data_IF_843225828253
#
_entry.id   IF_843225828253
#
_cell.length_a   1.000
_cell.length_b   1.000
_cell.length_c   1.000
_cell.angle_alpha   90.00
_cell.angle_beta   90.00
_cell.angle_gamma   90.00
#
_symmetry.space_group_name_H-M   'P 1'
#
loop_
_entity.id
_entity.type
_entity.pdbx_description
1 polymer ?
#
# COMPACT_ATOMS: atom_id res chain seq x y z
N UNK A 1 -12.82 8.26 -32.76
CA UNK A 1 -13.28 7.00 -31.84
C UNK A 1 -13.48 7.08 -30.08
N UNK A 2 -14.37 6.34 -29.89
CA UNK A 2 -14.87 6.58 -28.25
C UNK A 2 -13.46 5.65 -27.74
N UNK A 3 -12.40 6.61 -26.98
CA UNK A 3 -11.58 5.66 -26.10
C UNK A 3 -12.54 4.86 -25.11
N UNK A 4 -12.29 3.83 -25.10
CA UNK A 4 -12.86 2.74 -24.14
C UNK A 4 -12.74 2.82 -23.12
N UNK A 5 -13.18 3.44 -21.65
CA UNK A 5 -12.79 3.85 -20.46
C UNK A 5 -12.38 2.80 -19.94
N UNK A 6 -10.62 2.41 -19.48
CA UNK A 6 -10.13 1.03 -18.97
C UNK A 6 -10.67 1.21 -17.27
N UNK A 7 -11.58 0.21 -17.23
CA UNK A 7 -12.17 0.14 -15.71
C UNK A 7 -11.32 -0.62 -14.87
N UNK A 8 -11.24 -0.36 -13.52
CA UNK A 8 -10.49 -1.64 -12.37
C UNK A 8 -10.82 -3.11 -12.88
N UNK A 9 -12.09 -3.24 -13.48
CA UNK A 9 -12.51 -4.83 -13.76
C UNK A 9 -11.80 -5.01 -15.55
N UNK A 10 -11.35 -3.96 -16.02
CA UNK A 10 -10.43 -4.47 -17.12
C UNK A 10 -9.10 -4.96 -17.24
N UNK A 11 -8.62 -3.49 -16.45
CA UNK A 11 -7.10 -3.77 -15.54
C UNK A 11 -6.49 -4.84 -14.77
N UNK A 12 -7.79 -5.14 -13.41
CA UNK A 12 -7.64 -6.56 -12.65
C UNK A 12 -7.86 -7.94 -13.68
N UNK A 13 -8.41 -7.98 -14.90
CA UNK A 13 -8.33 -9.14 -15.43
C UNK A 13 -9.33 -10.04 -14.55
N UNK A 14 -9.93 -8.96 -13.55
CA UNK A 14 -10.87 -10.32 -12.94
C UNK A 14 -12.19 -9.10 -12.13
N UNK A 15 -13.25 -9.76 -12.10
CA UNK A 15 -14.62 -8.58 -11.92
C UNK A 15 -14.16 -7.58 -10.26
N UNK A 16 -14.35 -6.94 -9.95
CA UNK A 16 -14.11 -6.02 -8.66
C UNK A 16 -15.14 -5.72 -7.99
N UNK A 17 -15.63 -6.46 -7.17
CA UNK A 17 -16.72 -6.58 -6.30
C UNK A 17 -17.25 -5.62 -6.04
N UNK A 18 -18.56 -5.38 -5.78
CA UNK A 18 -19.09 -4.24 -5.10
C UNK A 18 -18.49 -4.01 -3.53
N UNK A 19 -18.17 -2.77 -3.14
CA UNK A 19 -17.80 -2.86 -1.57
C UNK A 19 -18.36 -3.38 -0.42
N UNK A 20 -19.48 -3.72 -0.35
CA UNK A 20 -20.85 -4.32 0.18
C UNK A 20 -20.44 -6.10 0.37
N UNK A 21 -19.82 -5.93 -1.06
CA UNK A 21 -19.64 -7.79 -0.83
C UNK A 21 -18.21 -8.14 -0.18
N UNK A 22 -17.16 -7.65 -0.75
CA UNK A 22 -16.14 -7.35 -0.31
C UNK A 22 -15.90 -7.23 1.10
N UNK A 23 -16.36 -6.25 1.80
CA UNK A 23 -16.77 -5.94 3.42
C UNK A 23 -17.36 -7.40 3.94
N UNK A 24 -18.59 -7.76 3.34
CA UNK A 24 -19.46 -8.97 3.98
C UNK A 24 -18.51 -10.51 3.45
N UNK A 25 -17.74 -10.89 2.79
CA UNK A 25 -16.74 -11.46 2.56
C UNK A 25 -15.46 -11.59 4.14
N UNK A 26 -14.54 -10.46 3.84
CA UNK A 26 -13.98 -10.11 4.77
C UNK A 26 -14.43 -10.02 6.26
N UNK A 27 -15.74 -10.43 6.80
CA UNK A 27 -16.46 -10.55 8.16
C UNK A 27 -16.66 -11.61 7.77
N UNK A 28 -16.24 -12.69 7.17
CA UNK A 28 -16.81 -14.26 7.19
C UNK A 28 -15.40 -14.85 7.49
N UNK A 29 -14.37 -14.53 6.79
CA UNK A 29 -12.92 -14.67 6.98
C UNK A 29 -12.35 -14.25 8.46
N UNK A 30 -12.74 -13.30 8.89
CA UNK A 30 -12.71 -13.12 10.70
C UNK A 30 -13.52 -13.61 11.15
N UNK A 31 -14.85 -13.91 11.03
CA UNK A 31 -15.41 -14.74 12.29
C UNK A 31 -14.98 -16.50 11.80
N UNK A 32 -14.85 -17.18 10.88
CA UNK A 32 -13.70 -18.32 10.50
C UNK A 32 -12.36 -18.42 11.44
N UNK A 33 -11.79 -17.24 11.75
CA UNK A 33 -9.85 -17.07 12.03
C UNK A 33 -10.61 -16.86 13.75
N UNK A 34 -11.58 -16.77 14.06
CA UNK A 34 -12.11 -16.50 15.22
C UNK A 34 -12.61 -17.77 15.86
N UNK A 35 -13.56 -18.01 14.92
CA UNK A 35 -13.80 -19.88 14.81
C UNK A 35 -12.68 -20.49 15.53
N UNK A 36 -11.91 -20.60 14.46
CA UNK A 36 -10.54 -21.54 14.63
C UNK A 36 -9.69 -21.34 15.59
N UNK A 37 -10.11 -20.14 16.40
CA UNK A 37 -8.79 -20.04 17.93
C UNK A 37 -9.84 -20.51 18.75
N UNK A 38 -11.24 -20.66 18.85
CA UNK A 38 -11.98 -21.24 19.77
C UNK A 38 -11.76 -22.43 19.96
N UNK A 39 -11.26 -23.24 19.11
CA UNK A 39 -11.29 -24.62 19.01
C UNK A 39 -9.48 -25.27 19.67
N UNK A 40 -8.73 -24.44 19.59
CA UNK A 40 -7.47 -24.51 20.25
C UNK A 40 -7.26 -24.27 21.56
N UNK A 41 -6.44 -25.50 22.31
CA UNK A 41 -6.25 -24.70 23.87
C UNK A 41 -5.73 -23.47 23.30
N UNK A 42 -5.32 -22.52 24.60
CA UNK A 42 -5.14 -21.35 24.58
C UNK A 42 -3.53 -21.19 24.42
N UNK A 43 -2.58 -22.29 24.80
CA UNK A 43 -1.55 -22.38 24.60
C UNK A 43 -0.95 -22.90 23.11
N UNK A 44 -1.84 -23.61 22.21
CA UNK A 44 -1.55 -23.94 20.76
C UNK A 44 -1.81 -22.29 20.29
N UNK A 45 -2.77 -21.58 20.44
CA UNK A 45 -3.33 -20.51 19.84
C UNK A 45 -1.67 -19.60 19.86
N UNK A 46 -1.54 -19.18 21.26
CA UNK A 46 -0.40 -18.81 21.20
C UNK A 46 1.01 -18.89 20.17
N UNK A 47 1.27 -20.16 20.28
CA UNK A 47 2.08 -20.83 19.10
C UNK A 47 2.04 -20.70 18.08
N UNK A 48 0.94 -20.92 17.57
CA UNK A 48 0.09 -19.70 15.79
C UNK A 48 0.30 -19.08 15.92
N UNK A 49 0.84 -17.28 16.89
CA UNK A 49 1.22 -16.37 16.61
C UNK A 49 2.51 -16.48 16.23
N UNK A 50 3.22 -16.94 17.08
CA UNK A 50 4.85 -16.84 17.28
C UNK A 50 5.35 -17.47 15.68
N UNK A 51 4.26 -18.52 15.11
CA UNK A 51 4.70 -18.85 13.57
C UNK A 51 4.38 -17.65 12.20
N UNK A 52 3.97 -16.65 12.78
CA UNK A 52 3.92 -15.50 12.21
C UNK A 52 4.77 -14.91 11.18
N UNK A 53 5.97 -14.75 12.53
CA UNK A 53 7.41 -14.55 12.08
C UNK A 53 8.19 -15.58 11.06
N UNK A 54 8.15 -16.70 11.38
CA UNK A 54 8.67 -17.40 10.61
C UNK A 54 8.02 -17.88 9.20
N UNK A 55 6.49 -17.72 9.26
CA UNK A 55 5.89 -17.36 7.78
C UNK A 55 6.25 -16.38 6.90
N UNK A 56 6.60 -15.16 7.50
CA UNK A 56 6.81 -13.86 7.08
C UNK A 56 8.49 -14.29 6.45
N UNK A 57 9.37 -14.34 7.30
CA UNK A 57 10.59 -14.59 6.58
C UNK A 57 10.63 -15.87 5.93
N UNK A 58 10.50 -16.56 6.26
CA UNK A 58 10.38 -18.14 4.72
C UNK A 58 9.74 -17.92 3.29
N UNK A 59 8.79 -16.66 3.54
CA UNK A 59 8.18 -16.03 2.13
C UNK A 59 8.98 -15.05 1.92
N UNK A 60 10.02 -14.37 2.63
CA UNK A 60 10.83 -13.31 2.28
C UNK A 60 11.48 -13.80 1.16
N UNK A 61 12.76 -14.77 2.06
CA UNK A 61 13.94 -15.62 1.43
C UNK A 61 13.28 -16.47 0.15
N UNK A 62 11.99 -16.56 0.09
CA UNK A 62 11.39 -17.10 -0.90
C UNK A 62 11.43 -16.39 -2.34
N UNK A 63 11.04 -15.15 -1.97
CA UNK A 63 11.39 -14.01 -3.13
C UNK A 63 12.16 -13.53 -3.26
N UNK A 64 12.97 -13.24 -2.30
CA UNK A 64 14.54 -13.12 -2.82
C UNK A 64 15.38 -13.93 -3.68
N UNK A 65 14.64 -15.69 -3.36
CA UNK A 65 15.93 -16.38 -4.55
C UNK A 65 15.07 -16.50 -5.62
N UNK A 66 13.88 -15.25 -5.66
CA UNK A 66 13.36 -15.41 -6.95
C UNK A 66 12.21 -16.85 -7.32
N UNK A 67 12.11 -17.67 -6.50
CA UNK A 67 11.21 -18.63 -6.58
C UNK A 67 9.86 -18.82 -6.85
N UNK A 68 9.00 -18.08 -6.98
CA UNK A 68 7.78 -17.64 -7.84
C UNK A 68 8.40 -17.54 -9.35
N UNK A 69 9.14 -16.66 -9.84
CA UNK A 69 9.65 -16.03 -10.88
C UNK A 69 10.16 -17.68 -11.78
N UNK A 70 11.34 -18.13 -10.64
CA UNK A 70 11.62 -19.76 -11.55
C UNK A 70 10.53 -21.33 -11.70
N UNK A 71 9.67 -20.71 -11.02
CA UNK A 71 8.49 -21.57 -11.30
C UNK A 71 7.36 -21.66 -12.28
N UNK A 72 7.46 -20.53 -12.81
CA UNK A 72 6.61 -19.61 -13.95
C UNK A 72 6.80 -20.93 -14.94
N UNK A 73 7.67 -21.16 -15.20
CA UNK A 73 7.82 -22.09 -16.46
C UNK A 73 6.90 -24.04 -16.29
N UNK A 74 6.78 -23.89 -15.05
CA UNK A 74 6.14 -25.15 -14.48
C UNK A 74 7.07 -25.76 -13.23
N UNK A 75 6.33 -27.11 -12.67
CA UNK A 75 7.07 -27.61 -11.51
C UNK A 75 8.59 -28.51 -11.80
N UNK A 76 9.30 -28.05 -10.74
CA UNK A 76 10.28 -28.40 -10.71
C UNK A 76 10.48 -29.12 -9.30
N UNK A 77 11.38 -29.98 -9.34
CA UNK A 77 12.12 -30.80 -8.42
C UNK A 77 13.09 -29.66 -7.68
N UNK A 78 13.34 -29.71 -5.73
CA UNK A 78 14.06 -28.33 -5.18
C UNK A 78 15.48 -28.71 -5.49
N UNK A 79 16.45 -30.03 -5.73
CA UNK A 79 17.47 -29.88 -6.57
C UNK A 79 17.73 -29.34 -7.74
N UNK A 80 16.66 -29.62 -8.38
CA UNK A 80 17.11 -28.37 -9.84
C UNK A 80 17.02 -27.04 -9.86
N UNK A 81 15.94 -26.77 -8.87
CA UNK A 81 15.96 -25.09 -8.27
C UNK A 81 17.18 -24.84 -7.51
N UNK A 82 17.67 -25.73 -6.40
CA UNK A 82 19.05 -25.32 -5.85
C UNK A 82 20.25 -25.08 -6.74
N UNK A 83 20.32 -26.09 -7.86
CA UNK A 83 21.80 -25.71 -8.48
C UNK A 83 21.68 -24.59 -9.45
N UNK A 84 20.52 -24.05 -9.60
CA UNK A 84 19.55 -22.67 -10.30
C UNK A 84 20.33 -22.08 -9.59
N UNK A 85 20.55 -21.78 -8.47
CA UNK A 85 20.63 -20.38 -7.57
C UNK A 85 21.70 -20.85 -6.29
N UNK A 86 22.82 -21.89 -6.31
CA UNK A 86 23.81 -22.40 -6.02
C UNK A 86 23.37 -22.79 -4.21
N UNK A 87 22.23 -22.87 -3.70
CA UNK A 87 21.55 -23.04 -2.24
C UNK A 87 21.72 -25.03 -2.53
N UNK A 88 21.98 -25.05 -0.98
CA UNK A 88 21.94 -26.49 -0.63
C UNK A 88 20.07 -27.05 -0.76
N UNK A 89 20.15 -28.28 -1.10
CA UNK A 89 18.92 -28.81 -1.80
C UNK A 89 18.04 -29.43 -0.53
N UNK A 90 18.75 -29.71 0.02
CA UNK A 90 17.77 -30.38 1.74
C UNK A 90 17.39 -28.66 2.33
N UNK A 91 18.21 -27.66 2.33
CA UNK A 91 17.77 -27.07 3.03
C UNK A 91 16.67 -25.56 1.80
N UNK A 92 16.74 -25.99 0.83
CA UNK A 92 15.90 -25.39 -0.04
C UNK A 92 14.40 -26.19 0.10
N UNK A 93 14.71 -27.46 -0.08
CA UNK A 93 13.37 -28.63 0.08
C UNK A 93 12.86 -28.66 1.37
N UNK A 94 13.18 -28.10 2.45
CA UNK A 94 12.57 -28.19 3.65
C UNK A 94 12.19 -26.50 3.66
N UNK A 95 12.18 -25.65 3.17
CA UNK A 95 11.69 -24.29 3.21
C UNK A 95 10.44 -24.37 1.76
N UNK A 96 10.86 -24.88 1.00
CA UNK A 96 9.09 -25.38 -0.06
C UNK A 96 8.28 -26.15 0.90
N UNK A 97 9.10 -27.34 1.35
CA UNK A 97 8.15 -28.33 1.86
C UNK A 97 7.17 -27.04 3.38
N UNK A 98 7.71 -26.42 3.57
CA UNK A 98 7.13 -24.89 4.55
C UNK A 98 6.30 -24.51 4.19
N UNK A 99 6.49 -23.69 2.84
CA UNK A 99 5.38 -23.50 1.99
C UNK A 99 4.27 -23.98 1.54
N UNK A 100 4.72 -24.92 1.16
CA UNK A 100 3.51 -26.17 0.47
C UNK A 100 2.30 -26.07 1.87
N UNK A 101 3.14 -26.22 2.75
CA UNK A 101 2.21 -26.73 4.34
C UNK A 101 1.13 -25.45 4.43
N UNK A 102 1.72 -24.25 4.67
CA UNK A 102 1.06 -22.69 4.64
C UNK A 102 -0.16 -22.48 3.14
N UNK A 103 0.02 -23.23 2.35
CA UNK A 103 -0.70 -22.86 1.25
C UNK A 103 -0.08 -21.65 0.28
N UNK A 104 1.06 -21.33 0.76
CA UNK A 104 1.88 -19.85 0.22
C UNK A 104 2.38 -20.83 -1.20
N UNK A 105 2.97 -21.82 -1.54
CA UNK A 105 3.52 -22.61 -2.84
C UNK A 105 2.15 -24.14 -3.08
N UNK A 106 2.32 -24.52 -4.04
CA UNK A 106 2.26 -25.84 -4.70
C UNK A 106 2.65 -26.69 -4.63
N UNK A 107 2.29 -27.64 -4.37
CA UNK A 107 2.90 -29.84 -5.14
C UNK A 107 2.48 -30.28 -5.94
N UNK A 108 2.73 -30.69 -6.93
CA UNK A 108 2.30 -32.10 -7.93
C UNK A 108 2.22 -33.45 -6.84
N UNK A 109 1.78 -34.16 -7.82
CA UNK A 109 1.33 -35.36 -6.46
C UNK A 109 2.81 -36.32 -6.86
N UNK A 110 3.97 -35.92 -7.94
CA UNK A 110 4.89 -36.44 -7.95
C UNK A 110 6.10 -36.08 -6.92
N UNK A 111 5.84 -35.15 -6.28
CA UNK A 111 6.65 -33.92 -4.96
C UNK A 111 7.22 -33.11 -6.18
N UNK A 112 7.22 -32.37 -7.14
CA UNK A 112 7.49 -31.09 -7.63
C UNK A 112 6.90 -29.96 -7.42
N UNK A 113 7.35 -28.81 -6.89
CA UNK A 113 7.00 -27.99 -6.66
C UNK A 113 6.66 -27.00 -7.52
N UNK A 114 5.20 -26.18 -7.42
CA UNK A 114 4.91 -25.15 -8.86
C UNK A 114 4.14 -24.08 -7.23
N UNK A 115 4.05 -23.19 -9.17
CA UNK A 115 3.44 -21.85 -8.36
C UNK A 115 1.64 -22.49 -8.12
N UNK A 116 1.13 -21.92 -7.08
CA UNK A 116 0.00 -21.52 -7.05
C UNK A 116 -0.99 -20.25 -7.00
N UNK A 117 -2.30 -20.15 -7.01
CA UNK A 117 -2.51 -17.88 -7.15
C UNK A 117 -1.63 -17.64 -5.77
N UNK A 118 -1.69 -17.59 -4.98
CA UNK A 118 -0.41 -16.58 -4.03
C UNK A 118 0.84 -16.92 -4.87
N UNK A 119 1.08 -17.81 -4.63
CA UNK A 119 3.07 -17.59 -5.13
C UNK A 119 3.16 -17.06 -6.54
N UNK A 120 2.09 -17.15 -7.66
CA UNK A 120 2.18 -16.38 -8.56
C UNK A 120 2.49 -15.11 -8.81
N UNK A 121 1.41 -14.55 -7.96
CA UNK A 121 1.38 -13.09 -7.45
C UNK A 121 2.23 -12.65 -6.72
N UNK A 122 3.60 -13.13 -6.62
CA UNK A 122 5.35 -12.91 -5.68
C UNK A 122 5.55 -12.43 -7.09
N UNK A 123 5.53 -13.14 -8.20
CA UNK A 123 6.54 -13.06 -9.28
C UNK A 123 7.02 -11.01 -9.65
N UNK A 124 7.96 -11.17 -10.23
CA UNK A 124 8.34 -10.04 -10.49
C UNK A 124 7.37 -9.09 -11.92
N UNK A 125 7.09 -9.99 -12.54
CA UNK A 125 6.23 -9.72 -13.49
C UNK A 125 4.56 -9.91 -13.86
N UNK A 126 4.18 -9.99 -12.94
CA UNK A 126 2.87 -10.25 -12.23
C UNK A 126 1.94 -8.97 -12.29
N UNK A 127 0.96 -8.86 -13.55
CA UNK A 127 0.04 -7.64 -13.39
C UNK A 127 -0.08 -6.61 -11.98
N UNK A 128 -0.33 -7.90 -10.89
CA UNK A 128 -0.84 -7.33 -9.04
C UNK A 128 0.48 -7.86 -8.38
N UNK A 129 1.49 -7.80 -8.77
CA UNK A 129 2.57 -8.76 -7.78
C UNK A 129 2.63 -7.88 -6.55
N UNK A 130 2.62 -8.53 -5.43
CA UNK A 130 2.62 -8.18 -3.94
C UNK A 130 3.98 -8.64 -3.23
N UNK A 131 4.95 -9.26 -4.20
CA UNK A 131 6.63 -8.52 -4.74
C UNK A 131 7.05 -7.77 -3.31
N UNK A 132 6.97 -6.61 -3.93
CA UNK A 132 7.32 -5.38 -2.99
C UNK A 132 6.81 -5.32 -1.30
N UNK A 133 5.78 -5.80 -1.01
CA UNK A 133 5.04 -5.46 0.02
C UNK A 133 6.12 -6.91 1.02
N UNK A 134 6.27 -8.29 0.13
CA UNK A 134 6.52 -9.51 1.09
C UNK A 134 8.02 -8.65 1.04
N UNK A 135 9.10 -7.86 0.13
CA UNK A 135 10.07 -7.42 0.45
C UNK A 135 10.23 -6.24 1.43
N UNK A 136 9.55 -5.80 1.50
CA UNK A 136 9.03 -4.27 2.46
C UNK A 136 9.15 -5.13 4.39
N UNK A 137 7.80 -6.00 4.18
CA UNK A 137 7.82 -6.50 5.58
C UNK A 137 8.37 -7.90 5.97
N UNK A 138 9.33 -8.15 5.18
CA UNK A 138 10.11 -9.17 5.53
C UNK A 138 11.60 -9.09 5.53
N UNK A 139 12.07 -7.22 4.95
CA UNK A 139 13.46 -6.86 4.76
C UNK A 139 14.01 -6.76 6.53
N UNK A 140 15.24 -7.04 5.94
CA UNK A 140 16.33 -7.09 7.41
C UNK A 140 16.26 -5.27 8.42
N UNK A 141 16.15 -4.28 7.22
CA UNK A 141 16.00 -3.13 7.84
C UNK A 141 14.82 -3.05 8.83
N UNK A 142 13.63 -3.78 8.59
CA UNK A 142 12.25 -3.22 8.58
C UNK A 142 12.14 -3.99 10.14
N UNK A 143 12.65 -5.58 9.85
CA UNK A 143 13.12 -6.14 11.46
C UNK A 143 13.57 -5.39 12.43
N UNK A 144 14.51 -4.94 11.98
CA UNK A 144 15.71 -3.79 12.70
C UNK A 144 15.35 -2.86 13.11
N UNK A 145 13.97 -2.17 13.24
CA UNK A 145 13.01 -1.33 13.31
C UNK A 145 12.18 -2.18 14.42
N UNK A 146 11.65 -2.78 14.24
CA UNK A 146 10.71 -3.79 14.77
C UNK A 146 11.37 -4.70 16.23
N UNK A 147 12.63 -4.70 16.34
CA UNK A 147 13.54 -5.69 17.23
C UNK A 147 13.29 -4.23 18.46
N UNK A 148 13.58 -2.85 17.91
CA UNK A 148 12.71 -1.69 18.89
C UNK A 148 11.40 -1.18 18.96
N UNK A 149 10.70 -1.91 18.91
CA UNK A 149 9.47 -1.79 18.95
C UNK A 149 8.56 -1.47 20.33
N UNK A 150 9.53 -2.00 21.80
CA UNK A 150 9.21 -1.87 22.72
C UNK A 150 9.69 -0.27 23.49
N UNK A 151 10.37 0.22 22.82
CA UNK A 151 10.79 1.70 22.84
C UNK A 151 9.23 3.02 22.50
N UNK A 152 8.83 2.13 21.24
CA UNK A 152 7.50 3.30 20.98
C UNK A 152 6.57 2.72 21.67
N UNK A 153 6.25 1.29 22.03
CA UNK A 153 5.25 1.41 23.18
C UNK A 153 5.10 1.91 24.08
N UNK A 154 6.70 2.28 24.77
CA UNK A 154 7.00 2.78 25.84
C UNK A 154 7.05 4.38 26.07
N UNK A 155 7.45 4.91 25.34
CA UNK A 155 7.56 6.46 24.84
C UNK A 155 6.81 7.03 23.84
N UNK A 156 6.05 6.34 23.00
CA UNK A 156 5.25 6.84 21.96
C UNK A 156 6.15 7.46 20.51
N UNK A 157 7.97 7.61 21.00
CA UNK A 157 8.17 7.61 20.02
C UNK A 157 8.74 6.92 19.34
N UNK A 158 9.60 6.95 17.69
CA UNK A 158 9.75 6.26 16.45
C UNK A 158 10.75 5.21 16.24
N UNK A 159 10.67 4.18 16.70
CA UNK A 159 11.57 2.95 16.46
C UNK A 159 12.31 3.10 15.72
N UNK A 160 11.81 2.92 14.49
CA UNK A 160 13.23 3.12 13.21
C UNK A 160 14.02 4.09 13.86
N UNK A 161 13.94 5.79 14.33
CA UNK A 161 14.85 6.46 14.47
C UNK A 161 15.48 5.63 15.85
N UNK A 162 14.95 5.70 16.74
CA UNK A 162 15.78 4.51 17.48
C UNK A 162 16.80 3.45 17.24
N UNK A 163 16.40 2.65 16.34
CA UNK A 163 17.41 1.61 15.71
C UNK A 163 18.40 2.35 14.72
N UNK A 164 17.97 3.54 13.96
CA UNK A 164 18.81 3.84 12.35
C UNK A 164 19.16 4.61 13.02
N UNK A 165 18.90 6.04 14.22
CA UNK A 165 19.46 7.33 14.58
C UNK A 165 18.87 8.19 13.29
N UNK A 166 17.79 7.89 12.66
CA UNK A 166 17.57 8.31 11.44
C UNK A 166 15.73 8.75 11.74
N UNK A 167 15.33 9.73 11.25
CA UNK A 167 13.44 9.17 10.88
C UNK A 167 13.16 8.36 9.93
N UNK A 168 12.24 7.67 9.90
CA UNK A 168 11.78 7.36 8.86
C UNK A 168 12.14 7.24 7.26
N UNK A 169 11.84 8.61 6.85
CA UNK A 169 11.47 9.03 5.55
C UNK A 169 12.83 9.59 5.14
N UNK A 170 13.77 9.78 5.91
CA UNK A 170 15.02 10.45 5.83
C UNK A 170 16.32 9.06 5.46
N UNK A 171 15.57 7.62 6.14
CA UNK A 171 16.64 6.41 6.24
C UNK A 171 16.19 6.11 5.06
N UNK A 172 15.41 5.64 4.50
CA UNK A 172 14.45 5.22 3.23
C UNK A 172 14.95 5.99 2.12
N UNK A 173 14.35 7.63 2.04
CA UNK A 173 15.47 8.08 0.94
C UNK A 173 16.77 8.54 1.06
N UNK A 174 17.54 8.81 1.36
CA UNK A 174 18.81 9.07 1.95
C UNK A 174 19.84 8.00 2.50
N UNK A 175 19.63 6.71 3.30
CA UNK A 175 20.73 6.25 4.10
C UNK A 175 20.74 4.82 3.46
N UNK A 176 19.26 4.15 2.89
CA UNK A 176 19.02 2.86 2.84
C UNK A 176 18.82 2.70 1.49
N UNK A 177 19.63 2.78 0.26
CA UNK A 177 18.73 2.44 -0.62
C UNK A 177 18.01 1.36 -1.37
N UNK A 178 18.60 0.28 -0.43
CA UNK A 178 17.52 -1.16 -0.63
C UNK A 178 16.51 -1.00 -0.28
N UNK A 179 16.63 -0.41 1.14
CA UNK A 179 15.32 -0.51 1.95
C UNK A 179 14.57 0.57 1.70
N UNK A 180 14.98 1.76 0.62
CA UNK A 180 14.26 2.55 -0.34
C UNK A 180 14.06 2.04 -0.85
N UNK A 181 14.39 1.20 -1.96
CA UNK A 181 13.49 0.14 -2.98
C UNK A 181 12.62 -0.41 -2.53
N UNK A 182 12.62 -1.08 -1.67
CA UNK A 182 11.63 -2.02 -1.17
C UNK A 182 10.54 -0.85 -0.92
N UNK A 183 10.58 0.04 -0.28
CA UNK A 183 9.60 0.89 0.25
C UNK A 183 9.16 1.52 -0.99
N UNK A 184 9.75 2.14 -1.72
CA UNK A 184 8.95 2.59 -2.99
C UNK A 184 8.11 1.85 -4.03
N UNK A 185 8.46 0.20 -4.26
CA UNK A 185 7.77 -0.69 -4.67
C UNK A 185 6.99 -0.87 -4.14
N UNK A 186 6.84 -1.33 -2.82
CA UNK A 186 5.54 -1.74 -2.26
C UNK A 186 4.46 -0.42 -2.07
N UNK A 187 4.91 0.81 -1.76
CA UNK A 187 3.92 1.94 -2.12
C UNK A 187 3.12 1.91 -3.57
N UNK A 188 4.10 1.73 -4.65
CA UNK A 188 3.81 1.85 -5.98
C UNK A 188 2.72 0.49 -6.24
N UNK A 189 3.15 -0.35 -5.72
CA UNK A 189 1.60 -1.94 -5.91
C UNK A 189 0.62 -1.46 -4.87
N UNK A 190 0.82 -0.50 -4.15
CA UNK A 190 -0.45 -0.26 -3.38
C UNK A 190 -1.15 0.80 -3.80
N UNK A 191 -0.38 1.51 -4.20
CA UNK A 191 -0.91 2.71 -4.75
C UNK A 191 -2.16 2.63 -5.77
N UNK A 192 -1.07 1.81 -6.95
CA UNK A 192 -1.62 1.35 -8.51
C UNK A 192 -3.48 0.75 -8.36
N UNK A 193 -3.54 -0.13 -7.21
CA UNK A 193 -4.32 -1.13 -6.89
C UNK A 193 -5.23 0.38 -6.46
N UNK A 194 -5.20 0.77 -5.37
CA UNK A 194 -6.35 1.78 -4.99
C UNK A 194 -6.58 3.32 -6.09
N UNK A 195 -5.50 3.54 -6.66
CA UNK A 195 -5.85 4.16 -8.25
C UNK A 195 -7.35 3.91 -8.85
N UNK A 196 -7.19 3.23 -9.17
CA UNK A 196 -8.33 1.93 -9.94
C UNK A 196 -9.50 2.14 -9.37
N UNK A 197 -9.07 1.69 -8.23
CA UNK A 197 -10.51 1.27 -7.25
C UNK A 197 -11.17 2.50 -7.26
N UNK A 198 -10.42 4.22 -7.21
CA UNK A 198 -11.12 5.22 -6.87
C UNK A 198 -11.24 6.11 -8.17
N UNK A 199 -10.86 5.45 -9.54
CA UNK A 199 -10.77 5.79 -10.61
C UNK A 199 -12.35 5.38 -11.00
N UNK A 200 -12.61 4.04 -10.84
CA UNK A 200 -13.82 3.59 -10.61
C UNK A 200 -15.38 3.83 -9.98
N UNK A 201 -14.98 4.58 -8.57
CA UNK A 201 -15.99 4.66 -7.65
C UNK A 201 -16.03 6.32 -7.72
N UNK A 202 -15.36 7.01 -8.08
CA UNK A 202 -15.39 8.64 -7.91
C UNK A 202 -15.84 9.33 -9.30
N UNK A 203 -16.98 9.98 -9.67
CA UNK A 203 -17.19 10.81 -10.50
C UNK A 203 -16.71 12.00 -11.00
N UNK A 204 -15.44 12.08 -11.54
CA UNK A 204 -14.74 13.04 -12.01
C UNK A 204 -15.64 13.77 -13.31
N UNK A 205 -16.27 14.21 -13.25
CA UNK A 205 -17.43 14.70 -14.22
C UNK A 205 -17.30 16.54 -13.61
N UNK A 206 -17.24 17.00 -14.90
CA UNK A 206 -16.28 18.46 -14.91
C UNK A 206 -15.32 18.94 -13.71
N UNK A 207 -14.59 17.82 -13.52
CA UNK A 207 -13.10 18.24 -13.30
C UNK A 207 -12.46 18.60 -14.48
N UNK A 208 -11.37 19.68 -14.80
CA UNK A 208 -10.58 19.55 -15.82
C UNK A 208 -9.02 19.42 -15.16
N UNK A 209 -8.58 20.07 -13.81
CA UNK A 209 -7.39 19.91 -13.29
C UNK A 209 -7.32 19.03 -12.57
N UNK A 210 -6.30 18.10 -11.62
CA UNK A 210 -5.84 17.68 -10.72
C UNK A 210 -4.76 17.82 -10.14
N UNK A 211 -4.77 18.18 -9.10
CA UNK A 211 -3.33 17.89 -8.24
C UNK A 211 -2.97 16.89 -7.06
N UNK A 212 -2.11 15.84 -7.04
CA UNK A 212 -2.07 14.68 -6.27
C UNK A 212 -0.85 15.49 -5.44
N UNK A 213 -1.26 15.45 -3.84
CA UNK A 213 -0.47 15.69 -2.99
C UNK A 213 0.46 15.18 -2.26
N UNK A 214 1.32 14.63 -2.29
CA UNK A 214 2.29 13.32 -1.99
C UNK A 214 2.10 12.41 -3.44
N UNK A 215 2.00 12.82 -4.29
CA UNK A 215 1.66 11.79 -5.28
C UNK A 215 2.58 10.92 -5.57
N UNK A 216 4.05 10.84 -4.72
CA UNK A 216 5.22 9.96 -5.06
C UNK A 216 5.40 9.69 -6.49
N UNK A 217 5.73 8.71 -7.45
CA UNK A 217 5.98 8.93 -8.99
C UNK A 217 4.71 9.07 -9.70
N UNK A 218 3.54 9.09 -9.32
CA UNK A 218 2.32 9.50 -9.92
C UNK A 218 1.81 8.30 -10.73
N UNK A 219 1.99 7.05 -9.86
CA UNK A 219 1.53 6.02 -10.26
C UNK A 219 -0.41 5.79 -10.66
N UNK A 220 -1.01 6.62 -9.46
CA UNK A 220 -2.18 6.99 -9.23
C UNK A 220 -2.16 7.67 -10.66
N UNK A 221 -2.31 8.87 -10.38
CA UNK A 221 -2.31 9.98 -11.66
C UNK A 221 -2.33 9.60 -13.07
N UNK A 222 -1.56 8.64 -13.45
CA UNK A 222 -1.02 8.09 -14.59
C UNK A 222 -2.50 7.26 -15.10
N UNK A 223 -2.37 6.07 -14.06
CA UNK A 223 -3.89 5.46 -13.99
C UNK A 223 -5.23 6.70 -14.48
N UNK A 224 -5.46 7.37 -13.78
CA UNK A 224 -6.52 8.40 -13.57
C UNK A 224 -6.80 9.37 -15.05
N UNK A 225 -6.00 9.62 -15.48
CA UNK A 225 -5.17 10.28 -16.83
C UNK A 225 -5.39 9.43 -18.13
N UNK A 226 -5.32 8.16 -17.76
CA UNK A 226 -5.49 7.10 -19.06
C UNK A 226 -6.68 6.71 -18.81
N UNK A 227 -7.19 6.98 -17.54
CA UNK A 227 -9.11 6.59 -17.93
C UNK A 227 -9.75 7.82 -18.51
N UNK A 228 -9.12 9.15 -18.03
CA UNK A 228 -10.17 10.35 -18.42
C UNK A 228 -9.22 11.32 -19.33
N UNK A 229 -9.54 11.00 -20.51
CA UNK A 229 -7.97 11.90 -21.73
C UNK A 229 -8.41 13.42 -21.80
N UNK A 230 -9.46 14.11 -21.07
CA UNK A 230 -9.61 15.56 -21.21
C UNK A 230 -9.13 15.84 -19.64
N UNK A 231 -9.29 15.04 -18.64
CA UNK A 231 -7.84 15.86 -17.86
C UNK A 231 -6.51 15.79 -17.56
N UNK A 232 -6.15 17.20 -17.02
CA UNK A 232 -4.42 17.35 -16.54
C UNK A 232 -4.76 17.39 -15.08
N UNK A 233 -3.13 16.36 -15.12
CA UNK A 233 -2.73 16.58 -13.22
C UNK A 233 -1.39 17.19 -13.50
N UNK A 234 -1.12 17.49 -12.43
CA UNK A 234 0.02 17.77 -11.29
C UNK A 234 0.40 16.95 -10.59
N UNK A 235 1.56 15.91 -10.71
CA UNK A 235 1.88 15.57 -9.30
C UNK A 235 2.80 16.49 -8.03
N UNK A 236 2.76 16.33 -6.90
CA UNK A 236 3.26 17.32 -6.02
C UNK A 236 3.83 16.36 -5.33
N UNK A 237 5.37 16.12 -5.12
CA UNK A 237 6.24 15.52 -4.29
C UNK A 237 7.46 16.23 -4.50
N UNK A 238 8.44 15.46 -3.11
CA UNK A 238 10.01 15.92 -2.93
C UNK A 238 10.32 15.79 -3.93
N UNK A 239 11.51 16.47 -4.27
CA UNK A 239 12.27 16.85 -5.98
C UNK A 239 13.36 15.61 -6.25
N UNK A 240 13.59 14.65 -5.20
CA UNK A 240 14.04 13.43 -5.40
C UNK A 240 13.24 12.68 -6.51
N UNK A 241 11.92 13.04 -6.51
CA UNK A 241 10.51 11.52 -7.25
C UNK A 241 10.79 12.41 -8.86
N UNK A 242 10.53 13.24 -9.10
CA UNK A 242 11.24 14.06 -10.71
C UNK A 242 11.56 13.23 -11.65
N UNK A 243 12.66 12.72 -12.10
CA UNK A 243 12.98 11.96 -12.66
C UNK A 243 12.10 10.33 -12.96
N UNK A 244 12.00 9.91 -11.93
CA UNK A 244 11.00 8.33 -11.97
C UNK A 244 9.81 8.86 -11.87
N UNK A 245 9.28 10.00 -11.75
CA UNK A 245 8.07 10.17 -12.28
C UNK A 245 7.56 10.62 -13.32
N UNK A 246 8.48 11.47 -14.10
CA UNK A 246 8.49 11.73 -15.40
C UNK A 246 8.68 10.46 -16.57
N UNK A 247 9.58 9.70 -16.07
CA UNK A 247 9.71 8.57 -16.58
C UNK A 247 8.55 7.54 -17.02
N UNK A 248 7.76 7.49 -15.52
CA UNK A 248 6.42 6.67 -15.27
C UNK A 248 5.11 7.77 -16.58
N UNK A 249 5.18 8.56 -16.55
CA UNK A 249 4.39 9.86 -17.39
C UNK A 249 4.85 9.16 -18.77
N UNK A 250 5.97 8.98 -18.96
CA UNK A 250 6.35 9.05 -20.65
C UNK A 250 5.74 7.68 -20.93
N UNK A 251 6.17 6.54 -20.15
CA UNK A 251 5.75 5.01 -20.54
C UNK A 251 4.29 4.53 -20.62
N UNK A 252 3.65 6.00 -19.83
CA UNK A 252 2.04 5.41 -19.68
C UNK A 252 1.13 6.40 -20.88
N UNK A 253 2.06 7.06 -21.93
CA UNK A 253 1.85 8.20 -22.52
C UNK A 253 0.90 9.23 -22.27
N UNK A 254 1.04 9.72 -20.78
CA UNK A 254 0.35 11.15 -20.41
C UNK A 254 1.16 11.67 -19.90
N UNK A 255 2.61 11.83 -20.38
CA UNK A 255 3.34 13.20 -20.14
C UNK A 255 2.85 14.45 -20.87
N UNK A 256 2.27 14.67 -21.88
CA UNK A 256 1.38 15.71 -22.43
C UNK A 256 0.75 16.29 -21.63
N UNK A 257 0.39 15.51 -20.60
CA UNK A 257 -1.41 16.19 -19.48
C UNK A 257 -0.46 15.77 -18.18
N UNK A 258 0.51 15.46 -17.93
CA UNK A 258 0.68 14.84 -16.50
C UNK A 258 2.22 15.77 -16.22
N UNK A 259 1.74 16.93 -15.06
CA UNK A 259 3.56 17.55 -14.96
C UNK A 259 4.00 17.20 -13.52
N UNK A 260 4.89 17.06 -13.15
CA UNK A 260 6.07 17.17 -11.94
C UNK A 260 6.24 18.36 -11.33
N UNK A 261 5.60 18.65 -10.16
CA UNK A 261 6.18 19.64 -9.34
C UNK A 261 6.89 19.77 -8.42
N UNK A 262 7.80 20.15 -7.80
CA UNK A 262 9.20 19.11 -6.84
C UNK A 262 8.44 20.70 -5.31
N UNK A 263 8.09 20.15 -4.22
CA UNK A 263 8.05 20.68 -3.37
C UNK A 263 7.88 20.35 -2.29
N UNK A 264 7.64 21.30 -1.18
CA UNK A 264 7.06 20.83 0.47
C UNK A 264 5.59 20.84 0.86
N UNK A 265 5.09 19.93 1.19
CA UNK A 265 3.66 20.48 1.35
C UNK A 265 3.26 20.67 2.50
N UNK A 266 4.46 21.16 3.32
CA UNK A 266 4.30 21.70 4.81
C UNK A 266 4.58 23.26 4.34
N UNK A 267 5.13 23.63 3.45
CA UNK A 267 5.12 24.87 3.12
C UNK A 267 3.66 25.39 2.09
N UNK A 268 3.52 24.73 0.93
CA UNK A 268 2.77 25.16 -0.02
C UNK A 268 2.42 23.96 -1.10
N UNK A 269 1.35 24.32 -1.34
CA UNK A 269 0.99 23.00 -2.41
C UNK A 269 0.93 23.96 -3.97
N UNK A 270 0.81 23.73 -5.14
CA UNK A 270 0.44 24.12 -6.25
C UNK A 270 -1.32 24.32 -6.34
N UNK A 271 -1.46 25.58 -7.04
CA UNK A 271 -2.59 26.44 -6.89
C UNK A 271 -3.18 26.56 -8.14
N UNK A 272 -4.91 26.49 -8.02
CA UNK A 272 -5.84 26.59 -9.18
C UNK A 272 -6.55 25.86 -9.70
N UNK A 273 -6.21 24.39 -9.01
CA UNK A 273 -6.88 23.23 -9.37
C UNK A 273 -8.49 23.08 -9.39
N UNK A 274 -9.44 22.22 -9.65
CA UNK A 274 -10.45 21.93 -9.17
C UNK A 274 -10.65 20.79 -8.34
N UNK A 275 -9.32 19.96 -8.36
CA UNK A 275 -9.61 18.55 -7.00
C UNK A 275 -7.99 18.65 -6.79
N UNK A 276 -8.09 18.37 -5.24
CA UNK A 276 -7.23 17.86 -4.77
C UNK A 276 -7.14 16.74 -4.87
N UNK A 277 -5.70 15.55 -4.27
CA UNK A 277 -5.68 14.06 -4.50
C UNK A 277 -5.09 14.01 -2.83
N UNK A 278 -4.94 13.28 -1.82
CA UNK A 278 -4.12 12.68 -0.76
C UNK A 278 -4.60 11.65 -1.13
N UNK A 279 -3.84 10.53 -0.82
CA UNK A 279 -3.72 8.60 -0.63
C UNK A 279 -2.74 8.70 -0.08
N UNK A 280 -3.43 7.77 1.05
CA UNK A 280 -2.60 7.16 2.35
C UNK A 280 -1.42 7.87 2.65
N UNK A 281 -1.51 9.48 3.00
CA UNK A 281 -1.04 10.65 3.23
C UNK A 281 -0.83 11.05 4.36
N UNK A 282 -2.46 11.49 4.89
CA UNK A 282 -2.88 11.77 6.01
C UNK A 282 -2.64 11.12 7.62
N UNK A 283 -2.35 9.67 7.61
CA UNK A 283 -1.54 8.36 8.13
C UNK A 283 -0.66 8.47 8.43
N UNK A 284 0.45 9.41 7.73
CA UNK A 284 1.77 9.49 8.11
C UNK A 284 2.51 10.61 9.22
N UNK A 285 1.30 11.48 9.38
CA UNK A 285 1.59 12.47 10.28
C UNK A 285 0.49 12.38 11.46
N UNK A 286 0.71 13.96 12.36
CA UNK A 286 -0.09 13.79 13.68
C UNK A 286 -0.91 14.80 12.96
N UNK A 287 -2.09 15.57 14.41
CA UNK A 287 -2.70 16.00 13.29
C UNK A 287 -2.68 17.62 13.49
N UNK A 288 -1.71 17.88 14.08
CA UNK A 288 -0.99 19.39 13.81
C UNK A 288 -0.40 19.58 12.31
N UNK A 289 0.42 18.45 12.00
CA UNK A 289 0.97 18.45 10.65
C UNK A 289 -0.38 17.98 9.45
N UNK A 290 -0.63 17.15 9.80
CA UNK A 290 -2.59 17.11 8.72
C UNK A 290 -3.08 18.39 8.99
N UNK A 291 -3.46 19.30 9.84
CA UNK A 291 -3.79 20.29 9.81
C UNK A 291 -3.30 21.66 9.11
N UNK A 292 -2.10 21.63 8.80
CA UNK A 292 -0.74 22.08 8.18
C UNK A 292 -1.18 21.94 6.64
N UNK A 293 -1.10 20.50 5.84
CA UNK A 293 -1.35 19.96 4.93
C UNK A 293 -2.75 20.51 4.45
N UNK A 294 -3.83 20.34 5.02
CA UNK A 294 -4.92 20.25 4.66
C UNK A 294 -5.26 22.00 4.71
N UNK A 295 -4.52 22.73 5.62
CA UNK A 295 -4.97 24.22 5.11
C UNK A 295 -3.84 25.09 4.36
N UNK A 296 -2.94 24.24 3.58
CA UNK A 296 -1.98 24.73 2.44
C UNK A 296 -2.77 24.39 1.05
N UNK A 297 -3.98 23.12 1.47
CA UNK A 297 -4.55 23.16 0.42
C UNK A 297 -5.92 23.42 -0.31
N UNK A 298 -5.94 24.38 1.47
CA UNK A 298 -7.22 24.93 1.19
C UNK A 298 -7.36 26.82 1.22
N UNK A 299 -5.56 26.88 0.92
CA UNK A 299 -5.50 28.44 0.73
C UNK A 299 -5.23 28.31 -1.56
N UNK A 300 -4.58 26.80 -1.50
CA UNK A 300 -4.43 26.74 -3.24
C UNK A 300 -5.79 26.89 -4.00
N UNK A 301 -6.71 26.15 -3.21
CA UNK A 301 -7.80 25.53 -3.51
C UNK A 301 -8.42 27.28 -4.44
N UNK A 302 -9.27 26.58 -5.72
CA UNK A 302 -10.31 27.90 -6.04
C UNK A 302 -11.63 27.64 -5.63
N UNK A 303 -12.64 28.64 -5.94
CA UNK A 303 -13.82 28.70 -5.72
C UNK A 303 -14.24 26.97 -6.31
N UNK A 304 -15.24 26.33 -5.41
CA UNK A 304 -15.83 25.13 -5.34
C UNK A 304 -15.14 24.11 -5.97
N UNK A 305 -14.04 24.23 -5.53
CA UNK A 305 -12.34 22.76 -6.22
C UNK A 305 -13.34 21.46 -4.58
N UNK A 306 -12.47 20.64 -4.67
CA UNK A 306 -12.80 19.33 -3.95
C UNK A 306 -11.62 18.98 -3.46
N UNK A 307 -11.32 18.21 -2.39
CA UNK A 307 -10.20 17.68 -2.16
C UNK A 307 -10.71 16.20 -1.43
N UNK A 308 -9.61 15.19 -2.32
CA UNK A 308 -10.63 13.78 -2.02
C UNK A 308 -9.23 13.35 -1.41
N UNK A 309 -9.63 12.75 0.14
CA UNK A 309 -8.73 11.89 1.26
C UNK A 309 -8.80 10.75 1.34
N UNK A 310 -7.88 9.86 0.59
CA UNK A 310 -8.37 8.44 0.62
C UNK A 310 -7.25 7.80 1.60
N UNK A 311 -8.22 7.16 2.68
CA UNK A 311 -7.39 6.56 3.75
C UNK A 311 -8.14 5.52 3.93
N UNK A 312 -7.39 4.35 5.17
CA UNK A 312 -7.62 3.21 6.13
C UNK A 312 -8.58 3.41 6.82
N UNK A 313 -9.80 3.72 7.42
CA UNK A 313 -10.16 4.03 8.69
C UNK A 313 -10.09 2.49 9.31
N UNK A 314 -9.34 2.90 10.78
CA UNK A 314 -9.58 1.75 11.57
C UNK A 314 -10.91 1.02 11.86
N UNK A 315 -11.98 -0.02 11.67
CA UNK A 315 -13.25 -0.29 11.91
C UNK A 315 -12.72 -0.33 13.83
N UNK A 316 -14.17 0.53 14.39
CA UNK A 316 -14.39 0.28 15.72
C UNK A 316 -14.72 -0.83 16.04
N UNK A 317 -14.04 -1.75 17.59
CA UNK A 317 -14.34 -2.70 18.42
C UNK A 317 -13.26 -3.71 18.05
N UNK A 318 -13.48 -4.72 18.74
CA UNK A 318 -12.38 -5.81 18.76
C UNK A 318 -11.98 -6.71 17.19
N UNK A 319 -12.62 -6.37 16.47
CA UNK A 319 -12.53 -7.13 15.37
C UNK A 319 -10.97 -7.07 14.80
N UNK A 320 -10.79 -7.95 14.16
CA UNK A 320 -9.62 -8.03 13.03
C UNK A 320 -9.44 -6.98 12.08
N UNK A 321 -8.64 -6.32 12.13
CA UNK A 321 -8.47 -5.58 10.42
C UNK A 321 -7.33 -5.07 10.14
N UNK A 322 -6.71 -5.20 8.84
CA UNK A 322 -5.42 -4.82 8.41
C UNK A 322 -5.12 -3.38 8.80
N UNK A 323 -6.10 -2.52 8.98
CA UNK A 323 -5.90 -1.35 9.13
C UNK A 323 -5.58 -0.75 10.52
N UNK A 324 -5.59 -1.97 11.96
CA UNK A 324 -4.79 -1.70 13.35
C UNK A 324 -3.26 -2.33 12.88
N UNK A 325 -3.32 -2.85 11.74
CA UNK A 325 -1.68 -3.56 12.15
C UNK A 325 -1.06 -2.20 11.11
N UNK A 326 -1.89 -1.98 10.33
CA UNK A 326 -0.99 -0.56 9.90
C UNK A 326 -0.68 0.75 10.93
N UNK A 327 -1.75 0.57 11.65
CA UNK A 327 -1.75 1.93 12.92
C UNK A 327 -0.31 1.51 13.92
N UNK A 328 -0.36 0.16 13.85
CA UNK A 328 0.73 -0.36 14.61
C UNK A 328 2.57 0.03 13.83
N UNK A 329 2.32 0.18 12.98
CA UNK A 329 2.97 0.25 11.38
C UNK A 329 3.60 1.57 11.58
N UNK A 330 2.35 2.51 11.11
CA UNK A 330 2.76 3.99 11.73
C UNK A 330 3.82 4.30 12.91
N UNK A 331 3.35 3.94 14.03
CA UNK A 331 3.67 4.17 15.12
C UNK A 331 5.20 3.35 15.48
N UNK A 332 5.57 2.29 14.70
CA UNK A 332 7.26 1.80 14.93
C UNK A 332 7.74 2.68 13.57
N UNK A 333 6.86 3.28 12.74
CA UNK A 333 7.89 3.96 11.70
C UNK A 333 8.07 5.53 11.99
N UNK A 334 6.88 6.13 12.05
CA UNK A 334 7.12 7.07 12.31
C UNK A 334 7.31 7.98 12.89
N UNK A 335 6.14 7.29 14.04
CA UNK A 335 6.61 7.50 15.64
C UNK A 335 4.92 8.40 16.13
N UNK A 336 5.22 9.24 15.01
CA UNK A 336 3.88 10.60 15.02
C UNK A 336 2.78 10.09 14.23
N UNK A 337 2.65 9.18 13.07
CA UNK A 337 1.89 8.81 12.35
C UNK A 337 0.57 7.81 12.75
N UNK A 338 -0.44 7.46 12.67
CA UNK A 338 -1.39 7.02 13.29
C UNK A 338 -2.64 6.91 11.79
N UNK A 339 -3.12 5.54 11.94
CA UNK A 339 -4.36 5.29 11.39
C UNK A 339 -5.74 5.58 12.20
N UNK A 340 -6.57 6.16 11.72
CA UNK A 340 -7.31 6.82 12.27
C UNK A 340 -8.91 5.97 11.83
N UNK A 341 -9.90 6.52 12.95
CA UNK A 341 -11.09 5.95 12.55
C UNK A 341 -11.75 6.73 11.90
N UNK A 342 -13.19 6.31 11.79
CA UNK A 342 -13.56 7.33 10.51
C UNK A 342 -14.40 8.77 11.00
N UNK A 343 -14.68 8.86 12.62
CA UNK A 343 -15.27 9.52 13.76
C UNK A 343 -14.12 10.90 13.27
N UNK A 344 -12.79 10.04 13.68
CA UNK A 344 -11.58 10.72 14.05
C UNK A 344 -11.16 11.85 12.39
N UNK A 345 -10.75 10.50 11.67
CA UNK A 345 -10.71 11.96 9.95
C UNK A 345 -11.92 12.60 9.69
N UNK A 346 -13.12 12.84 10.57
CA UNK A 346 -13.88 13.79 10.22
C UNK A 346 -13.98 14.61 11.00
N UNK A 347 -13.59 14.60 13.05
CA UNK A 347 -12.77 16.05 13.33
C UNK A 347 -11.56 16.16 12.61
N UNK A 348 -10.53 15.76 12.20
CA UNK A 348 -9.53 16.72 12.04
C UNK A 348 -10.03 17.28 10.69
N UNK A 349 -10.59 16.77 9.49
CA UNK A 349 -10.91 17.72 8.35
C UNK A 349 -11.70 19.03 8.89
N UNK A 350 -12.39 18.81 9.85
CA UNK A 350 -13.09 19.96 10.53
C UNK A 350 -12.59 20.85 11.26
N UNK A 351 -11.60 20.57 11.71
CA UNK A 351 -10.85 21.11 11.97
C UNK A 351 -9.49 21.93 11.44
N UNK A 352 -9.09 21.75 10.00
CA UNK A 352 -8.72 22.03 8.90
C UNK A 352 -9.62 23.23 7.72
N UNK A 353 -10.92 23.12 8.69
CA UNK A 353 -11.61 23.89 7.52
C UNK A 353 -12.22 23.36 6.52
N UNK A 354 -12.77 21.98 7.03
CA UNK A 354 -13.62 21.38 5.65
C UNK A 354 -14.80 20.51 6.18
N UNK A 355 -15.58 20.46 5.38
CA UNK A 355 -16.93 19.37 5.54
C UNK A 355 -16.39 18.60 4.78
N UNK A 356 -16.96 17.25 5.50
CA UNK A 356 -16.99 15.72 4.35
C UNK A 356 -18.12 16.31 4.08
N UNK A 357 -18.31 16.01 2.40
CA UNK A 357 -19.27 15.83 1.59
C UNK A 357 -19.72 14.37 1.51
N UNK A 358 -19.31 13.45 1.43
CA UNK A 358 -18.82 12.33 1.21
C UNK A 358 -18.48 11.30 1.63
N UNK A 359 -18.71 10.04 1.89
CA UNK A 359 -17.63 9.07 2.22
C UNK A 359 -17.83 8.10 1.53
N UNK A 360 -17.04 7.38 0.62
CA UNK A 360 -17.25 6.43 -0.59
C UNK A 360 -16.03 5.19 -0.23
N UNK A 361 -16.58 4.14 0.07
CA UNK A 361 -15.93 2.94 0.84
C UNK A 361 -15.98 2.38 -0.61
N UNK A 362 -14.56 2.10 -0.63
CA UNK A 362 -14.00 1.02 -1.86
C UNK A 362 -13.72 -0.37 -1.61
N UNK A 363 -14.24 -1.32 -2.74
CA UNK A 363 -13.87 -2.22 -2.65
C UNK A 363 -12.45 -2.82 -1.68
N UNK A 364 -11.78 -2.47 -1.08
CA UNK A 364 -10.72 -2.69 -0.51
C UNK A 364 -11.39 -2.03 1.08
N UNK A 365 -9.51 -1.98 1.68
CA UNK A 365 -9.73 -1.29 3.06
C UNK A 365 -10.03 -0.15 3.12
N UNK A 366 -9.79 0.42 1.45
CA UNK A 366 -9.83 2.58 1.83
C UNK A 366 -11.63 3.16 1.82
N UNK A 367 -10.85 4.28 2.14
CA UNK A 367 -12.46 5.14 2.11
C UNK A 367 -11.87 6.23 1.66
N UNK A 368 -12.64 6.66 0.85
CA UNK A 368 -12.64 7.86 -0.16
C UNK A 368 -13.55 9.26 0.66
N UNK A 369 -13.08 10.21 1.22
CA UNK A 369 -13.25 11.23 1.97
C UNK A 369 -13.06 12.32 0.72
N UNK A 370 -14.73 12.49 0.52
CA UNK A 370 -14.88 13.93 -0.48
C UNK A 370 -14.98 15.36 0.74
N UNK A 371 -14.42 16.55 0.20
CA UNK A 371 -13.88 17.10 1.51
C UNK A 371 -14.44 18.52 0.51
N UNK A 372 -15.09 19.49 0.70
CA UNK A 372 -15.19 20.88 0.42
C UNK A 372 -14.97 21.79 1.40
N UNK A 373 -14.31 23.16 1.62
CA UNK A 373 -14.15 24.19 2.34
C UNK A 373 -15.47 24.25 3.16
N UNK A 374 -15.42 24.38 4.39
CA UNK A 374 -16.64 24.77 5.15
C UNK A 374 -16.86 26.42 5.25
#
# INVERSE_FOLDING_TARGET
>A
MSSRRVTARDALGMPVPPSWLARAVSRVRDALGLGRRKLAPPFIVTLEHLQGMIDNKALAVAVELEIPDRLHGGARRAADLAGDIGADADALHRLLRFLVSRGLLGMTKDGRYRNNAVSDALRRDHPWSARNWVLFFGGDWHWKMWNEAKHSFVTGESAARAATDHEFFEYVNEVDADAGAAFNGAMTEGSRLQGLLVVDAYDFSGVTSVCDVGGGTGAIMGDLLAAHPALRGVVFDLPQLAEPARAAFAARGVGDRCEFVAGDFFTAVPEGHDLYTLFAIVHDWDDERCTTILGNIRQAMTPGARVLVTEMPVPEGPAPSFAKVMDLEMLILTGSGRERTAPEYRALFGRAGFAVQREIPLPSLFTVFELASA
#
